data_IF_003574890993
#
_entry.id   IF_003574890993
#
_cell.length_a   1.000
_cell.length_b   1.000
_cell.length_c   1.000
_cell.angle_alpha   90.00
_cell.angle_beta   90.00
_cell.angle_gamma   90.00
#
_symmetry.space_group_name_H-M   'P 1'
#
loop_
_entity.id
_entity.type
_entity.pdbx_description
1 polymer ?
#
# COMPACT_ATOMS: atom_id res chain seq x y z
N UNK A 1 -46.87 2.08 -36.34
CA UNK A 1 -45.61 1.13 -35.78
C UNK A 1 -44.40 1.88 -35.00
N UNK A 2 -44.78 2.47 -33.99
CA UNK A 2 -43.40 2.81 -33.12
C UNK A 2 -42.09 1.71 -32.82
N UNK A 3 -41.06 1.45 -33.20
CA UNK A 3 -40.18 0.82 -33.07
C UNK A 3 -39.44 0.91 -31.80
N UNK A 4 -39.82 0.68 -30.57
CA UNK A 4 -39.34 0.68 -28.79
C UNK A 4 -37.44 -0.19 -29.31
N UNK A 5 -36.74 0.43 -29.45
CA UNK A 5 -35.52 0.01 -28.93
C UNK A 5 -34.95 -0.17 -27.62
N UNK A 6 -35.01 -1.63 -27.58
CA UNK A 6 -35.04 -1.92 -26.16
C UNK A 6 -33.43 -1.66 -26.02
N UNK A 7 -32.85 -0.80 -25.39
CA UNK A 7 -31.65 -0.51 -25.17
C UNK A 7 -30.99 -1.93 -24.50
N UNK A 8 -30.03 -2.62 -24.73
CA UNK A 8 -29.40 -3.79 -23.94
C UNK A 8 -28.78 -2.57 -22.61
N UNK A 9 -29.25 -2.26 -21.62
CA UNK A 9 -28.24 -2.21 -20.17
C UNK A 9 -27.75 -2.90 -20.22
N UNK A 10 -26.05 -3.20 -20.45
CA UNK A 10 -25.47 -3.96 -20.24
C UNK A 10 -25.03 -4.00 -18.94
N UNK A 11 -24.80 -5.00 -18.19
CA UNK A 11 -24.75 -4.35 -16.70
C UNK A 11 -23.00 -3.51 -16.11
N UNK A 12 -23.17 -2.81 -15.75
CA UNK A 12 -21.91 -1.49 -15.57
C UNK A 12 -20.92 -1.73 -14.75
N UNK A 13 -20.63 -2.89 -14.67
CA UNK A 13 -19.27 -3.69 -13.65
C UNK A 13 -19.00 -5.09 -14.95
N UNK A 14 -19.45 -5.52 -15.90
CA UNK A 14 -18.27 -5.96 -16.84
C UNK A 14 -17.85 -5.30 -17.91
N UNK A 15 -16.43 -5.70 -17.42
CA UNK A 15 -15.34 -4.89 -18.47
C UNK A 15 -15.51 -5.46 -19.86
N UNK A 16 -15.33 -4.80 -20.52
CA UNK A 16 -15.03 -5.10 -22.18
C UNK A 16 -13.94 -6.42 -22.35
N UNK A 17 -13.82 -7.11 -23.43
CA UNK A 17 -13.05 -8.17 -23.66
C UNK A 17 -11.64 -7.58 -24.16
N UNK A 18 -11.54 -6.71 -24.46
CA UNK A 18 -10.20 -5.99 -24.87
C UNK A 18 -9.52 -5.62 -23.52
N UNK A 19 -10.57 -4.81 -22.35
CA UNK A 19 -9.89 -4.54 -21.40
C UNK A 19 -9.81 -5.29 -19.94
N UNK A 20 -10.51 -6.30 -20.18
CA UNK A 20 -10.06 -7.53 -19.10
C UNK A 20 -8.92 -8.58 -19.81
N UNK A 21 -8.36 -8.31 -21.18
CA UNK A 21 -7.16 -8.85 -21.60
C UNK A 21 -6.04 -8.26 -21.50
N UNK A 22 -6.34 -6.69 -21.71
CA UNK A 22 -5.27 -5.77 -21.13
C UNK A 22 -4.66 -5.73 -19.38
N UNK A 23 -5.92 -5.93 -18.84
CA UNK A 23 -5.89 -6.26 -17.29
C UNK A 23 -4.81 -7.57 -16.90
N UNK A 24 -5.67 -8.34 -17.51
CA UNK A 24 -4.70 -9.78 -17.06
C UNK A 24 -3.49 -9.60 -17.34
N UNK A 25 -3.22 -9.35 -18.84
CA UNK A 25 -1.52 -9.19 -18.89
C UNK A 25 -0.87 -8.59 -18.24
N UNK A 26 -1.31 -7.14 -17.66
CA UNK A 26 -0.93 -6.35 -16.53
C UNK A 26 -0.77 -6.92 -15.28
N UNK A 27 -1.66 -7.78 -14.91
CA UNK A 27 -1.80 -8.46 -13.20
C UNK A 27 -0.36 -9.39 -13.72
N UNK A 28 -0.29 -10.17 -14.70
CA UNK A 28 0.63 -10.67 -14.99
C UNK A 28 2.02 -11.04 -14.94
N UNK A 29 2.48 -9.28 -15.60
CA UNK A 29 3.45 -8.48 -15.65
C UNK A 29 4.05 -8.12 -13.52
N UNK A 30 2.95 -8.05 -12.99
CA UNK A 30 3.16 -7.17 -11.62
C UNK A 30 3.36 -8.63 -10.90
N UNK A 31 2.79 -9.85 -10.95
CA UNK A 31 3.42 -11.01 -10.32
C UNK A 31 4.77 -11.10 -10.47
N UNK A 32 5.31 -11.31 -12.14
CA UNK A 32 6.16 -11.93 -12.53
C UNK A 32 7.65 -10.64 -11.80
N UNK A 33 6.89 -9.45 -11.77
CA UNK A 33 7.72 -8.75 -10.83
C UNK A 33 8.27 -8.42 -9.64
N UNK A 34 7.30 -9.46 -8.90
CA UNK A 34 7.62 -9.73 -7.39
C UNK A 34 8.48 -10.64 -7.45
N UNK A 35 8.83 -11.73 -8.19
CA UNK A 35 9.37 -13.09 -8.26
C UNK A 35 10.78 -12.54 -8.74
N UNK A 36 11.39 -11.84 -9.40
CA UNK A 36 12.39 -11.70 -10.46
C UNK A 36 12.86 -10.22 -10.17
N UNK A 37 14.49 -10.40 -10.61
CA UNK A 37 15.10 -9.30 -10.07
C UNK A 37 15.26 -7.88 -11.76
N UNK A 38 14.26 -8.29 -12.36
CA UNK A 38 13.95 -7.64 -13.96
C UNK A 38 12.86 -6.84 -13.85
N UNK A 39 12.00 -6.24 -12.65
CA UNK A 39 11.42 -5.72 -11.81
C UNK A 39 10.47 -4.35 -12.64
N UNK A 40 11.49 -3.04 -13.01
CA UNK A 40 11.65 -2.30 -12.84
C UNK A 40 10.42 -2.13 -14.53
N UNK A 41 11.01 -2.94 -15.94
CA UNK A 41 11.06 -3.10 -17.15
C UNK A 41 9.19 -3.43 -17.05
N UNK A 42 9.61 -4.74 -16.09
CA UNK A 42 7.92 -5.29 -16.25
C UNK A 42 7.13 -4.70 -15.57
N UNK A 43 6.67 -4.11 -14.51
CA UNK A 43 6.20 -3.06 -13.27
C UNK A 43 5.35 -1.63 -14.51
N UNK A 44 6.51 -1.08 -15.18
CA UNK A 44 6.23 -0.10 -15.42
C UNK A 44 5.08 -0.38 -17.42
N UNK A 45 5.90 -1.61 -17.31
CA UNK A 45 5.07 -2.29 -18.97
C UNK A 45 3.55 -2.25 -18.31
N UNK A 46 3.07 -3.27 -17.01
CA UNK A 46 1.70 -3.18 -16.69
C UNK A 46 0.92 -2.20 -16.31
N UNK A 47 1.83 -0.81 -16.07
CA UNK A 47 0.99 0.34 -15.68
C UNK A 47 0.71 1.34 -17.26
N UNK A 48 1.41 0.82 -17.79
CA UNK A 48 0.59 1.28 -19.69
C UNK A 48 -0.38 0.36 -19.38
N UNK A 49 -0.51 -1.19 -19.82
CA UNK A 49 -1.45 -1.66 -19.96
C UNK A 49 -2.49 -1.77 -19.11
N UNK A 50 -2.80 -1.04 -17.96
CA UNK A 50 -3.79 -0.40 -16.81
C UNK A 50 -4.22 0.50 -17.63
N UNK A 51 -3.14 1.61 -18.13
CA UNK A 51 -3.75 3.25 -18.89
C UNK A 51 -4.40 2.67 -19.98
N UNK A 52 -4.29 1.95 -20.51
CA UNK A 52 -4.65 1.69 -22.06
C UNK A 52 -6.17 1.04 -21.26
N UNK A 53 -6.34 -0.08 -20.70
CA UNK A 53 -7.75 -0.28 -19.98
C UNK A 53 -8.18 0.76 -19.03
N UNK A 54 -7.80 1.45 -18.31
CA UNK A 54 -8.37 2.91 -18.19
C UNK A 54 -8.84 3.40 -19.16
N UNK A 55 -8.47 3.96 -20.78
CA UNK A 55 -8.97 4.66 -21.69
C UNK A 55 -9.85 3.94 -21.91
N UNK A 56 -10.09 2.30 -22.17
CA UNK A 56 -11.04 1.81 -22.55
C UNK A 56 -12.47 1.69 -21.98
N UNK A 57 -12.14 1.68 -20.59
CA UNK A 57 -13.20 1.74 -19.28
C UNK A 57 -12.95 2.59 -18.30
N UNK A 58 -13.25 4.18 -18.38
CA UNK A 58 -12.69 5.22 -17.65
C UNK A 58 -13.52 4.78 -16.21
N UNK A 59 -14.70 4.59 -16.28
CA UNK A 59 -15.53 4.38 -14.99
C UNK A 59 -15.80 3.30 -14.37
N UNK A 60 -13.88 2.33 -14.24
CA UNK A 60 -13.84 1.30 -13.69
C UNK A 60 -13.06 1.55 -12.62
N UNK A 61 -13.60 1.29 -11.86
CA UNK A 61 -13.00 1.57 -10.17
C UNK A 61 -11.72 0.69 -10.25
N UNK A 62 -11.85 -0.87 -10.63
CA UNK A 62 -10.79 -1.70 -9.65
C UNK A 62 -9.76 -1.55 -11.20
N UNK A 63 -9.91 -0.53 -12.18
CA UNK A 63 -8.65 -0.81 -13.37
C UNK A 63 -7.98 0.42 -12.15
N UNK A 64 -8.55 1.06 -11.97
CA UNK A 64 -7.79 2.78 -11.42
C UNK A 64 -6.95 2.26 -9.83
N UNK A 65 -7.74 1.42 -9.15
CA UNK A 65 -7.34 0.47 -8.18
C UNK A 65 -5.88 -0.14 -8.29
N UNK A 66 -6.08 -0.77 -9.57
CA UNK A 66 -4.65 -1.68 -10.39
C UNK A 66 -3.96 -0.85 -10.78
N UNK A 67 -4.00 0.11 -11.53
CA UNK A 67 -3.41 1.24 -11.82
C UNK A 67 -2.50 1.74 -10.82
N UNK A 68 -3.22 2.64 -9.65
CA UNK A 68 -2.85 2.75 -8.28
C UNK A 68 -1.59 2.27 -7.57
N UNK A 69 -2.38 0.65 -7.13
CA UNK A 69 -1.16 -0.05 -7.11
C UNK A 69 0.20 -0.74 -7.63
N UNK A 70 -0.09 -0.24 -9.05
CA UNK A 70 1.22 -0.76 -9.68
C UNK A 70 2.27 0.58 -9.64
N UNK A 71 1.32 1.69 -9.53
CA UNK A 71 2.19 3.11 -9.22
C UNK A 71 3.15 2.82 -7.96
N UNK A 72 2.77 2.44 -7.20
CA UNK A 72 2.78 2.35 -6.12
C UNK A 72 4.61 1.27 -5.56
N UNK A 73 4.26 0.38 -6.73
CA UNK A 73 5.39 -0.57 -6.50
C UNK A 73 6.36 -0.21 -7.44
N UNK A 74 6.03 0.12 -8.76
CA UNK A 74 6.99 0.87 -9.46
C UNK A 74 8.11 1.88 -8.85
N UNK A 75 7.08 3.02 -7.98
CA UNK A 75 7.76 4.03 -6.91
C UNK A 75 8.76 3.58 -5.84
N UNK A 76 8.42 2.29 -5.75
CA UNK A 76 9.20 1.99 -4.35
C UNK A 76 10.54 1.39 -5.24
N UNK A 77 10.75 0.87 -6.28
CA UNK A 77 11.74 0.41 -6.87
C UNK A 77 12.57 0.92 -7.83
N UNK A 78 11.76 2.25 -8.81
CA UNK A 78 12.27 2.89 -9.67
C UNK A 78 14.03 3.75 -8.83
N UNK A 79 14.97 3.85 -9.62
CA UNK A 79 15.82 4.76 -9.23
C UNK A 79 15.65 6.49 -9.83
N UNK A 80 14.66 6.47 -10.68
CA UNK A 80 14.13 7.88 -11.35
C UNK A 80 13.54 8.62 -10.56
N UNK A 81 12.38 9.24 -11.15
CA UNK A 81 11.57 10.35 -10.98
C UNK A 81 10.49 9.47 -9.44
N UNK A 82 10.24 8.92 -8.55
CA UNK A 82 9.61 8.31 -7.95
C UNK A 82 7.96 9.27 -7.46
N UNK A 83 8.26 10.74 -7.67
CA UNK A 83 7.37 11.44 -7.32
C UNK A 83 6.69 11.55 -8.57
N UNK A 84 6.84 11.17 -9.43
CA UNK A 84 5.94 11.09 -11.09
C UNK A 84 5.07 9.95 -10.43
N UNK A 85 5.37 8.88 -10.15
CA UNK A 85 4.22 7.77 -10.14
C UNK A 85 3.69 7.58 -9.04
N UNK A 86 4.13 8.49 -7.42
CA UNK A 86 3.01 8.27 -6.90
C UNK A 86 2.08 9.20 -7.45
N UNK A 87 2.46 10.65 -7.79
CA UNK A 87 1.73 11.46 -8.60
C UNK A 87 0.60 10.57 -9.08
N UNK A 88 1.04 9.75 -10.37
CA UNK A 88 0.09 8.68 -11.01
C UNK A 88 -0.94 7.90 -10.39
N UNK A 89 -0.14 7.01 -9.25
CA UNK A 89 -0.84 6.67 -8.48
C UNK A 89 -2.41 7.29 -7.22
N UNK A 90 -1.56 8.02 -7.52
CA UNK A 90 -2.52 9.39 -6.25
C UNK A 90 -4.13 9.73 -7.34
N UNK A 91 -4.02 10.23 -8.51
CA UNK A 91 -4.49 10.32 -9.12
C UNK A 91 -5.83 9.14 -9.52
N UNK A 92 -5.08 8.31 -10.32
CA UNK A 92 -5.97 7.28 -10.23
C UNK A 92 -6.59 6.43 -9.09
N UNK A 93 -5.92 6.77 -7.81
CA UNK A 93 -6.73 6.39 -6.71
C UNK A 93 -7.85 7.43 -6.39
N UNK A 94 -7.81 8.57 -6.47
CA UNK A 94 -8.66 9.26 -6.06
C UNK A 94 -9.70 9.21 -7.18
N UNK A 95 -9.41 8.97 -8.25
CA UNK A 95 -10.58 8.49 -9.60
C UNK A 95 -11.64 7.60 -8.95
N UNK A 96 -10.23 6.19 -8.27
CA UNK A 96 -11.28 4.85 -7.82
C UNK A 96 -12.15 5.40 -6.71
N UNK A 97 -11.69 6.21 -5.82
CA UNK A 97 -12.32 6.61 -4.73
C UNK A 97 -13.86 7.47 -4.81
N UNK A 98 -13.51 8.15 -5.88
CA UNK A 98 -14.64 9.00 -6.72
C UNK A 98 -16.19 7.92 -7.43
N UNK A 99 -15.41 6.95 -8.39
CA UNK A 99 -16.14 5.96 -8.75
C UNK A 99 -16.86 4.88 -7.68
N UNK A 100 -15.96 4.70 -6.59
CA UNK A 100 -16.49 3.66 -5.55
C UNK A 100 -15.98 4.02 -4.12
N UNK A 101 -16.65 4.96 -3.43
CA UNK A 101 -16.55 5.23 -2.05
C UNK A 101 -15.92 4.45 -0.96
N UNK A 102 -16.63 3.17 -1.15
CA UNK A 102 -17.02 1.95 -0.48
C UNK A 102 -15.68 1.11 -0.45
N UNK A 103 -15.05 1.48 -1.24
CA UNK A 103 -13.75 0.54 -1.77
C UNK A 103 -12.11 0.93 -0.50
N UNK A 104 -12.31 -0.14 0.15
CA UNK A 104 -11.25 0.09 1.24
C UNK A 104 -9.93 0.20 0.57
N UNK A 105 -9.66 -0.29 -0.61
CA UNK A 105 -8.52 -0.58 -1.21
C UNK A 105 -7.68 0.66 -2.09
N UNK A 106 -8.96 1.41 -2.15
CA UNK A 106 -8.82 2.73 -3.06
C UNK A 106 -8.76 3.60 -1.99
N UNK A 107 -9.06 3.98 -0.93
CA UNK A 107 -8.71 4.63 0.36
C UNK A 107 -7.05 4.63 1.22
N UNK A 108 -7.05 2.99 1.16
CA UNK A 108 -6.16 2.85 1.32
C UNK A 108 -4.59 3.09 0.58
N UNK A 109 -4.73 2.97 -0.66
CA UNK A 109 -4.02 3.27 -1.92
C UNK A 109 -3.85 5.07 -1.82
N UNK A 110 -4.73 5.97 -1.98
CA UNK A 110 -5.31 7.04 -2.02
C UNK A 110 -4.36 7.69 -0.61
N UNK A 111 -4.03 7.56 0.57
CA UNK A 111 -3.60 7.38 1.78
C UNK A 111 -1.96 7.25 1.67
N UNK A 112 -1.23 6.04 1.10
CA UNK A 112 -0.44 5.72 0.64
C UNK A 112 0.59 6.73 0.08
N UNK A 113 -0.11 6.83 -1.54
CA UNK A 113 0.21 7.74 -2.18
C UNK A 113 0.69 9.52 -1.82
N UNK A 114 -0.56 9.88 -0.71
CA UNK A 114 -0.31 11.10 -0.27
C UNK A 114 1.11 10.98 1.24
N UNK A 115 0.97 10.14 1.39
CA UNK A 115 1.94 9.67 2.33
C UNK A 115 3.27 9.69 1.72
N UNK A 116 3.64 9.17 0.52
CA UNK A 116 5.44 9.23 0.02
C UNK A 116 5.26 10.38 -0.19
N UNK A 117 4.08 11.66 -0.89
CA UNK A 117 4.56 12.70 -1.77
C UNK A 117 4.98 13.89 -0.43
N UNK A 118 3.83 13.98 0.29
CA UNK A 118 4.38 14.14 1.62
C UNK A 118 5.98 14.14 2.09
N UNK A 119 6.19 12.86 2.23
CA UNK A 119 7.54 12.62 2.41
C UNK A 119 8.66 12.89 1.62
N UNK A 120 8.54 13.11 0.46
CA UNK A 120 9.31 13.40 -0.12
C UNK A 120 9.57 14.89 -0.93
N UNK A 121 8.13 15.57 -0.47
CA UNK A 121 8.02 17.19 -0.90
C UNK A 121 9.31 18.14 0.54
N UNK A 122 8.57 17.17 1.44
CA UNK A 122 9.18 18.03 2.78
C UNK A 122 8.85 19.30 3.48
N UNK A 123 7.52 19.76 2.56
CA UNK A 123 7.24 20.88 2.69
C UNK A 123 6.45 21.44 3.67
N UNK A 124 5.77 22.55 4.16
CA UNK A 124 5.07 23.17 5.06
C UNK A 124 3.40 22.39 4.60
N UNK A 125 2.85 22.73 3.77
CA UNK A 125 1.93 21.90 3.35
C UNK A 125 1.08 20.09 4.10
N UNK A 126 2.91 19.77 4.51
CA UNK A 126 2.71 18.11 4.97
C UNK A 126 2.02 18.37 6.57
N UNK A 127 1.52 19.44 7.03
CA UNK A 127 1.64 19.59 8.21
C UNK A 127 -0.22 19.13 8.96
N UNK A 128 -0.67 19.35 7.95
CA UNK A 128 -2.10 18.40 8.10
C UNK A 128 -2.32 16.95 7.12
N UNK A 129 -1.22 16.48 6.74
CA UNK A 129 -0.79 15.33 5.90
C UNK A 129 -1.85 14.17 7.14
N UNK A 130 -0.72 14.07 8.15
CA UNK A 130 -1.01 13.20 9.01
C UNK A 130 -2.47 12.87 9.63
N UNK A 131 -3.47 14.00 10.12
CA UNK A 131 -4.66 13.78 10.14
C UNK A 131 -5.60 13.44 9.02
N UNK A 132 -5.10 13.74 7.85
CA UNK A 132 -5.84 13.17 6.42
C UNK A 132 -5.70 11.56 6.39
N UNK A 133 -4.32 11.36 6.52
CA UNK A 133 -4.19 9.99 6.19
C UNK A 133 -5.14 9.11 7.64
N UNK A 134 -4.78 9.58 8.94
CA UNK A 134 -5.66 9.15 9.86
C UNK A 134 -6.96 8.63 9.24
N UNK A 135 -7.62 10.14 8.78
CA UNK A 135 -9.03 9.68 8.06
C UNK A 135 -9.27 8.81 6.96
N UNK A 136 -8.49 8.73 5.89
CA UNK A 136 -8.47 7.45 5.27
C UNK A 136 -8.23 6.11 5.26
N UNK A 137 -7.62 5.85 6.49
CA UNK A 137 -7.28 4.78 6.68
C UNK A 137 -8.28 4.30 7.66
N UNK A 138 -8.67 5.17 8.49
CA UNK A 138 -9.86 5.32 9.88
C UNK A 138 -11.19 4.43 8.74
N UNK A 139 -11.60 5.00 7.79
CA UNK A 139 -12.39 4.80 6.33
C UNK A 139 -12.15 3.62 6.22
N UNK A 140 -10.82 3.34 5.90
CA UNK A 140 -10.69 2.06 5.13
C UNK A 140 -10.88 1.00 6.20
N UNK A 141 -10.40 1.13 7.01
CA UNK A 141 -10.30 -0.32 8.24
C UNK A 141 -11.84 -0.04 9.08
N UNK A 142 -13.24 0.72 8.64
CA UNK A 142 -14.77 0.75 8.89
C UNK A 142 -14.84 -0.22 8.06
N UNK A 143 -14.54 -0.13 6.69
CA UNK A 143 -15.15 -1.30 5.32
C UNK A 143 -14.57 -2.33 6.01
N UNK A 144 -12.57 -2.47 5.87
CA UNK A 144 -12.58 -3.97 6.03
C UNK A 144 -11.70 -3.48 7.13
N UNK A 145 -12.36 -4.08 8.09
CA UNK A 145 -11.39 -4.23 9.45
C UNK A 145 -9.82 -4.88 9.55
N UNK A 146 -10.21 -5.89 8.63
CA UNK A 146 -8.82 -6.89 8.01
C UNK A 146 -8.16 -6.39 7.16
N UNK A 147 -7.35 -5.19 7.06
CA UNK A 147 -7.16 -4.76 5.64
C UNK A 147 -5.72 -4.60 6.77
N UNK A 148 -4.83 -5.55 5.92
CA UNK A 148 -3.46 -5.49 6.90
C UNK A 148 -2.77 -4.58 6.10
N UNK A 149 -2.61 -4.31 4.58
CA UNK A 149 -1.69 -2.72 4.94
C UNK A 149 -2.07 -1.45 5.26
N UNK A 150 -3.51 -0.94 5.90
CA UNK A 150 -4.10 0.12 5.77
C UNK A 150 -3.97 -0.32 7.89
N UNK A 151 -4.09 -1.60 8.47
CA UNK A 151 -3.83 -1.52 9.78
C UNK A 151 -2.14 -1.21 10.06
N UNK A 152 -1.20 -1.82 8.94
CA UNK A 152 -0.11 -1.16 9.19
C UNK A 152 0.21 0.35 9.09
N UNK A 153 -0.33 0.56 8.03
CA UNK A 153 0.39 1.93 7.89
C UNK A 153 -0.64 2.68 8.61
N UNK A 154 -1.27 2.85 9.44
CA UNK A 154 -2.13 3.19 10.78
C UNK A 154 -0.90 3.15 11.57
N UNK A 155 -0.69 1.86 12.28
CA UNK A 155 0.54 1.91 13.30
C UNK A 155 1.49 2.82 12.84
N UNK A 156 2.47 2.36 11.45
CA UNK A 156 3.25 3.48 11.72
C UNK A 156 2.77 5.07 11.44
N UNK A 157 2.18 5.15 10.92
CA UNK A 157 1.41 6.74 11.30
C UNK A 157 1.44 7.26 12.61
N UNK A 158 0.89 6.94 13.46
CA UNK A 158 0.68 6.92 14.55
C UNK A 158 2.44 7.00 15.09
N UNK A 159 3.05 5.82 15.17
CA UNK A 159 4.08 5.89 15.89
C UNK A 159 5.44 7.04 15.29
N UNK A 160 5.38 7.16 13.64
CA UNK A 160 6.25 8.07 13.31
C UNK A 160 5.62 10.14 13.65
N UNK A 161 4.53 9.91 13.69
CA UNK A 161 4.11 11.53 13.84
C UNK A 161 4.52 12.14 14.74
N UNK A 162 5.43 13.35 14.31
CA UNK A 162 5.69 13.97 15.94
C UNK A 162 4.95 14.25 16.79
N UNK A 163 5.26 14.50 18.14
CA UNK A 163 4.48 14.90 19.13
C UNK A 163 3.50 15.60 19.10
N UNK A 164 4.16 17.18 18.19
CA UNK A 164 3.57 18.16 18.44
C UNK A 164 2.35 17.84 17.32
N UNK A 165 2.22 17.51 16.25
CA UNK A 165 1.13 17.35 15.36
C UNK A 165 0.38 15.95 16.02
N UNK A 166 1.01 15.03 16.68
CA UNK A 166 0.54 13.86 17.19
C UNK A 166 -1.63 14.09 17.98
N UNK A 167 -1.23 15.51 18.64
CA UNK A 167 -2.49 16.35 18.82
C UNK A 167 -3.21 16.27 18.16
N UNK A 168 -3.17 16.42 16.68
CA UNK A 168 -4.23 16.39 15.39
C UNK A 168 -4.94 14.94 15.19
N UNK A 169 -4.25 14.15 16.05
CA UNK A 169 -5.03 12.40 15.20
C UNK A 169 -5.70 12.41 16.47
N UNK A 170 -6.41 11.29 16.09
CA UNK A 170 -7.63 10.91 16.96
C UNK A 170 -6.88 9.69 17.95
N UNK A 171 -6.30 8.76 17.17
CA UNK A 171 -5.19 7.96 17.68
C UNK A 171 -3.85 8.07 18.62
N UNK A 172 -3.78 7.74 19.48
CA UNK A 172 -2.30 7.58 20.49
C UNK A 172 -1.19 6.69 19.97
N UNK A 173 -0.21 7.30 20.48
CA UNK A 173 1.13 6.42 20.01
C UNK A 173 1.39 5.23 21.16
N UNK A 174 -0.01 5.10 22.14
CA UNK A 174 -0.47 3.85 22.14
C UNK A 174 -0.72 2.61 21.65
N UNK A 175 -1.69 3.43 21.17
CA UNK A 175 -2.98 2.16 19.30
C UNK A 175 -1.56 2.22 18.62
N UNK A 176 -0.72 2.17 18.34
CA UNK A 176 0.54 1.84 17.11
C UNK A 176 0.35 0.54 17.11
N UNK A 177 0.60 0.03 18.51
CA UNK A 177 1.30 -1.00 19.01
C UNK A 177 0.14 -2.43 18.50
N UNK A 178 -0.98 -1.86 18.63
CA UNK A 178 -2.12 -2.67 18.64
C UNK A 178 -2.42 -2.78 16.82
N UNK A 179 -2.58 -1.37 15.94
CA UNK A 179 -2.52 -2.09 14.29
C UNK A 179 -1.03 -2.55 14.02
N UNK A 180 0.38 -2.46 14.50
CA UNK A 180 0.93 -3.48 14.01
C UNK A 180 1.08 -4.82 14.10
N UNK A 181 0.42 -5.05 15.31
CA UNK A 181 0.41 -6.33 15.72
C UNK A 181 -1.16 -6.81 14.85
N UNK A 182 -2.01 -6.30 15.14
CA UNK A 182 -3.37 -6.33 14.09
C UNK A 182 -2.51 -7.12 12.66
N UNK A 183 -1.95 -5.82 11.97
CA UNK A 183 -1.31 -6.07 11.03
C UNK A 183 -0.22 -7.43 11.12
N UNK A 184 0.17 -7.64 11.51
CA UNK A 184 1.06 -9.37 11.69
C UNK A 184 0.23 -10.41 11.72
N UNK A 185 -0.69 -10.22 12.11
CA UNK A 185 -1.70 -11.52 12.42
C UNK A 185 -3.04 -11.19 11.38
N UNK A 186 -3.09 -10.58 10.70
CA UNK A 186 -3.59 -9.90 9.35
C UNK A 186 -3.02 -11.22 8.39
N UNK A 187 -1.68 -10.35 8.21
CA UNK A 187 -1.01 -11.15 7.18
C UNK A 187 0.31 -11.37 7.87
N UNK A 188 0.13 -12.83 8.39
CA UNK A 188 1.67 -13.29 8.70
C UNK A 188 2.78 -13.51 8.29
N UNK A 189 2.98 -13.11 6.69
CA UNK A 189 3.94 -13.52 6.27
C UNK A 189 4.61 -12.05 5.39
N UNK A 190 4.03 -10.69 5.74
CA UNK A 190 4.51 -9.66 5.49
C UNK A 190 5.64 -9.32 6.70
N UNK A 191 6.55 -9.03 5.70
CA UNK A 191 7.99 -9.06 6.54
C UNK A 191 8.33 -7.46 7.00
N UNK A 192 7.67 -6.77 6.15
CA UNK A 192 7.68 -5.13 6.50
C UNK A 192 7.11 -5.01 7.60
N UNK A 193 5.36 -5.84 8.02
CA UNK A 193 5.22 -5.40 9.13
C UNK A 193 5.53 -5.67 10.39
N UNK A 194 6.02 -7.12 10.08
CA UNK A 194 6.84 -7.43 10.97
C UNK A 194 8.14 -6.73 11.74
N UNK A 195 8.73 -6.45 10.58
CA UNK A 195 9.93 -5.39 10.63
C UNK A 195 9.72 -4.04 11.35
N UNK A 196 8.42 -3.45 10.80
CA UNK A 196 8.15 -2.28 11.73
C UNK A 196 7.74 -1.98 13.50
N UNK A 197 7.16 -3.65 13.12
CA UNK A 197 6.93 -4.01 14.83
C UNK A 197 7.81 -4.42 15.36
N UNK A 198 9.20 -5.09 15.15
CA UNK A 198 10.30 -5.32 15.90
C UNK A 198 10.93 -3.96 16.37
N UNK A 199 10.49 -3.02 15.48
CA UNK A 199 11.54 -1.56 15.71
C UNK A 199 10.34 -0.36 16.48
N UNK A 200 9.02 -0.96 16.67
CA UNK A 200 8.71 -0.33 17.87
C UNK A 200 9.20 -1.01 19.02
N UNK A 201 8.70 -2.29 19.20
CA UNK A 201 9.40 -2.75 20.22
C UNK A 201 10.79 -2.41 20.90
N UNK A 202 11.66 -2.32 19.78
CA UNK A 202 13.23 -1.49 19.86
C UNK A 202 13.10 -0.53 20.52
N UNK A 203 12.48 0.70 19.99
CA UNK A 203 12.36 2.06 20.34
C UNK A 203 11.79 1.98 21.99
N UNK A 204 11.10 1.11 22.64
CA UNK A 204 10.40 1.08 23.91
C UNK A 204 11.24 0.06 24.95
N UNK A 205 12.65 -0.40 24.24
CA UNK A 205 13.73 -1.31 24.94
C UNK A 205 12.65 -2.96 25.38
N UNK A 206 12.11 -3.13 24.70
CA UNK A 206 11.10 -4.27 24.22
C UNK A 206 12.22 -5.87 23.92
N UNK A 207 13.41 -5.65 24.15
CA UNK A 207 14.27 -6.52 23.45
C UNK A 207 13.90 -7.85 23.25
N UNK A 208 13.23 -8.75 24.07
CA UNK A 208 12.95 -10.08 23.72
C UNK A 208 11.88 -9.56 22.56
N UNK A 209 10.60 -9.14 22.62
CA UNK A 209 9.57 -8.78 21.79
C UNK A 209 9.90 -8.66 20.21
N UNK A 210 11.26 -7.19 20.07
CA UNK A 210 11.92 -7.08 18.88
C UNK A 210 12.87 -8.37 18.18
N UNK A 211 13.34 -9.21 19.17
CA UNK A 211 13.95 -10.29 18.82
C UNK A 211 13.40 -11.77 18.26
N UNK A 212 12.09 -11.43 19.22
CA UNK A 212 10.69 -12.62 18.24
C UNK A 212 10.38 -11.98 17.25
N UNK A 213 10.43 -10.67 16.91
CA UNK A 213 9.92 -10.46 15.52
C UNK A 213 10.55 -10.50 14.61
N UNK A 214 11.61 -10.57 14.78
CA UNK A 214 13.08 -10.42 14.08
C UNK A 214 13.76 -11.90 13.53
N UNK A 215 13.20 -12.63 14.31
CA UNK A 215 13.52 -13.95 14.17
C UNK A 215 12.67 -14.87 13.34
N UNK A 216 11.26 -14.00 13.03
CA UNK A 216 10.04 -14.37 12.46
C UNK A 216 10.67 -14.15 10.66
N UNK A 217 10.72 -12.82 10.78
CA UNK A 217 11.74 -11.74 8.99
C UNK A 217 12.45 -12.91 8.56
N UNK A 218 13.72 -12.88 9.29
CA UNK A 218 14.64 -14.68 9.46
C UNK A 218 14.89 -15.06 8.84
N UNK A 219 13.55 -15.87 9.23
CA UNK A 219 13.01 -17.56 8.71
C UNK A 219 12.09 -17.42 7.99
N UNK A 220 11.63 -16.71 7.62
CA UNK A 220 10.17 -16.40 6.26
C UNK A 220 10.80 -17.22 5.11
N UNK A 221 10.03 -18.45 4.80
CA UNK A 221 10.33 -18.96 3.66
C UNK A 221 9.30 -18.46 2.46
N UNK A 222 8.02 -17.82 3.08
CA UNK A 222 6.67 -17.40 1.72
C UNK A 222 6.47 -15.93 2.24
N UNK A 223 7.76 -15.13 2.13
CA UNK A 223 7.22 -13.37 2.30
C UNK A 223 5.88 -12.99 1.36
N UNK A 224 4.96 -12.31 1.77
CA UNK A 224 4.07 -11.64 0.72
C UNK A 224 5.29 -11.07 -0.42
N UNK A 225 6.16 -10.26 -0.05
CA UNK A 225 6.70 -10.10 -1.18
C UNK A 225 8.15 -9.99 -1.21
N UNK A 226 8.62 -11.03 -1.85
CA UNK A 226 9.49 -11.95 -1.68
C UNK A 226 10.60 -10.76 -2.15
N UNK A 227 10.65 -10.28 -2.99
CA UNK A 227 11.86 -9.31 -3.39
C UNK A 227 11.91 -8.44 -2.62
N UNK A 228 11.21 -7.46 -2.00
CA UNK A 228 11.24 -7.05 -0.54
C UNK A 228 12.12 -7.45 0.76
N UNK A 229 11.15 -8.64 0.73
CA UNK A 229 12.31 -9.06 1.97
C UNK A 229 13.41 -9.54 1.43
N UNK A 230 14.02 -10.15 0.62
CA UNK A 230 15.72 -10.36 -0.12
C UNK A 230 16.27 -8.91 0.03
N UNK A 231 15.46 -7.89 -0.29
CA UNK A 231 16.83 -6.75 -0.65
C UNK A 231 16.90 -6.00 0.41
N UNK A 232 15.68 -5.83 1.29
CA UNK A 232 15.16 -4.70 2.69
C UNK A 232 15.28 -5.06 3.32
N UNK A 233 13.91 -6.19 3.28
CA UNK A 233 13.63 -6.10 5.04
C UNK A 233 14.29 -6.99 5.65
N UNK A 234 14.99 -8.12 5.22
CA UNK A 234 15.67 -9.54 5.90
C UNK A 234 17.01 -8.40 6.29
N UNK A 235 18.09 -7.54 5.36
CA UNK A 235 19.23 -7.01 5.69
C UNK A 235 18.74 -6.05 6.83
N UNK A 236 17.61 -5.32 6.49
CA UNK A 236 17.54 -4.32 7.95
C UNK A 236 17.51 -5.10 8.77
N UNK A 237 16.48 -6.47 9.10
CA UNK A 237 16.34 -7.22 10.52
C UNK A 237 17.53 -7.56 10.81
N UNK A 238 18.49 -8.24 10.25
CA UNK A 238 19.57 -8.35 10.35
C UNK A 238 20.57 -7.51 11.11
N UNK A 239 20.17 -6.14 11.12
CA UNK A 239 21.34 -4.63 11.34
C UNK A 239 20.56 -4.42 12.17
N UNK A 240 19.24 -4.36 12.82
CA UNK A 240 18.33 -4.35 13.75
C UNK A 240 18.97 -5.56 15.31
N UNK A 241 18.99 -6.59 14.75
CA UNK A 241 18.91 -7.96 15.66
C UNK A 241 21.13 -7.04 16.26
N UNK A 242 21.74 -6.32 15.56
CA UNK A 242 23.13 -6.68 16.01
C UNK A 242 23.02 -5.26 16.74
N UNK A 243 21.86 -4.31 16.96
CA UNK A 243 22.08 -3.42 17.40
C UNK A 243 21.45 -3.55 18.58
N UNK A 244 20.28 -4.22 18.76
CA UNK A 244 19.96 -4.71 20.33
C UNK A 244 21.00 -4.71 21.14
N UNK A 245 20.52 -4.73 22.69
CA UNK A 245 21.76 -5.23 23.65
C UNK A 245 21.73 -6.78 23.83
N UNK A 246 22.86 -7.26 24.16
CA UNK A 246 22.88 -8.83 24.02
C UNK A 246 22.07 -9.10 25.49
N UNK A 247 21.15 -10.14 25.43
CA UNK A 247 20.37 -10.91 26.95
C UNK A 247 21.36 -10.80 28.03
#
# INVERSE_FOLDING_TARGET
MVALAVGMVWPVWALTGKAQELVRQADQLQAASDASDTSDESSQRAITLYQEAAGLEPNSAEIQVKLADAALTVAAWTSGDRLRWYQLGRAAAERAVVLDQNDAEALFLLAAHRGQIASLQKDLGGLLVPQELERLLSRALVLNPRHARALHMMGVLLERTPAPLRLLLKGSARDAEKYLVAATETDPNSSQARLDLARHYASRRQTAQARAQIQVVLQMTSPTHLRAWREQHRPAAEALLRELPAE
#
